data_IF_943595137233
#
_entry.id   IF_943595137233
#
_cell.length_a   1.000
_cell.length_b   1.000
_cell.length_c   1.000
_cell.angle_alpha   90.00
_cell.angle_beta   90.00
_cell.angle_gamma   90.00
#
_symmetry.space_group_name_H-M   'P 1'
#
loop_
_entity.id
_entity.type
_entity.pdbx_description
1 polymer ?
#
# COMPACT_ATOMS: atom_id res chain seq x y z
N UNK A 1 -6.63 -41.81 10.97
CA UNK A 1 -7.32 -40.42 11.24
C UNK A 1 -6.46 -39.98 11.77
N UNK A 2 -6.18 -38.77 10.95
CA UNK A 2 -5.29 -37.38 11.27
C UNK A 2 -6.39 -36.78 12.08
N UNK A 3 -6.21 -35.80 12.99
CA UNK A 3 -7.21 -34.82 13.86
C UNK A 3 -6.32 -33.48 13.37
N UNK A 4 -7.20 -33.06 11.91
CA UNK A 4 -7.45 -31.74 12.38
C UNK A 4 -6.95 -30.85 13.58
N UNK A 5 -6.06 -29.99 14.14
CA UNK A 5 -6.04 -28.87 14.63
C UNK A 5 -7.17 -27.56 14.48
N UNK A 6 -7.77 -26.76 14.31
CA UNK A 6 -8.28 -25.83 14.18
C UNK A 6 -7.42 -24.55 14.92
N UNK A 7 -6.71 -23.69 14.60
CA UNK A 7 -6.05 -22.89 15.54
C UNK A 7 -6.77 -21.71 15.84
N UNK A 8 -7.04 -21.90 17.50
CA UNK A 8 -7.73 -20.96 18.45
C UNK A 8 -7.80 -19.62 17.92
N UNK A 9 -8.85 -18.32 17.81
CA UNK A 9 -8.88 -17.40 18.00
C UNK A 9 -7.29 -16.59 18.71
N UNK A 10 -6.75 -16.29 18.35
CA UNK A 10 -5.64 -15.92 18.52
C UNK A 10 -5.97 -13.89 18.29
N UNK A 11 -6.46 -13.79 19.42
CA UNK A 11 -6.53 -12.23 20.09
C UNK A 11 -5.19 -11.86 19.86
N UNK A 12 -4.63 -11.16 19.19
CA UNK A 12 -3.82 -10.55 18.78
C UNK A 12 -3.96 -9.02 19.84
N UNK A 13 -3.40 -8.68 20.84
CA UNK A 13 -3.70 -7.00 21.06
C UNK A 13 -3.05 -6.30 20.33
N UNK A 14 -3.66 -6.32 19.39
CA UNK A 14 -3.20 -5.21 18.11
C UNK A 14 -4.23 -3.92 19.07
N UNK A 15 -3.00 -3.26 19.74
CA UNK A 15 -3.66 -1.98 19.10
C UNK A 15 -3.47 -1.02 17.83
N UNK A 16 -5.02 -0.85 17.56
CA UNK A 16 -4.63 -0.31 16.72
C UNK A 16 -3.69 0.99 16.36
N UNK A 17 -3.12 0.89 15.56
CA UNK A 17 -1.95 2.20 15.36
C UNK A 17 -2.60 2.21 14.17
N UNK A 18 -3.77 3.32 14.13
CA UNK A 18 -4.36 4.00 13.07
C UNK A 18 -3.49 4.83 12.54
N UNK A 19 -2.51 4.24 11.56
CA UNK A 19 -2.03 5.00 10.37
C UNK A 19 -2.80 5.06 9.45
N UNK A 20 -3.44 6.65 8.73
CA UNK A 20 -4.41 6.51 8.42
C UNK A 20 -4.51 5.61 7.04
N UNK A 21 -5.60 4.76 6.50
CA UNK A 21 -5.54 3.82 5.25
C UNK A 21 -5.16 4.78 4.02
N UNK A 22 -4.38 4.32 3.25
CA UNK A 22 -4.03 4.94 1.66
C UNK A 22 -5.15 4.78 1.08
N UNK A 23 -5.04 6.04 0.54
CA UNK A 23 -6.41 6.11 -0.42
C UNK A 23 -5.94 5.92 -1.90
N UNK A 24 -7.24 5.48 -2.65
CA UNK A 24 -7.34 5.15 -3.98
C UNK A 24 -7.40 6.54 -4.81
N UNK A 25 -6.74 6.84 -5.97
CA UNK A 25 -6.34 7.90 -6.46
C UNK A 25 -6.31 7.35 -8.09
N UNK A 26 -6.98 8.67 -8.86
CA UNK A 26 -6.84 8.30 -10.52
C UNK A 26 -6.20 9.32 -11.14
N UNK A 27 -5.79 8.67 -12.25
CA UNK A 27 -5.29 9.85 -13.32
C UNK A 27 -5.19 9.36 -14.81
N UNK A 28 -4.78 9.92 -15.83
CA UNK A 28 -4.03 9.72 -17.32
C UNK A 28 -2.97 9.63 -16.78
N UNK A 29 -2.33 8.36 -17.76
CA UNK A 29 -0.97 7.90 -17.75
C UNK A 29 -0.39 9.10 -18.45
N UNK A 30 0.66 9.48 -18.00
CA UNK A 30 1.14 10.56 -18.97
C UNK A 30 2.03 10.41 -20.24
N UNK A 31 2.15 8.85 -20.42
CA UNK A 31 2.91 8.39 -21.78
C UNK A 31 1.08 8.21 -22.71
N UNK A 32 0.80 7.16 -21.85
CA UNK A 32 -0.41 6.18 -22.92
C UNK A 32 -1.49 7.38 -22.82
N UNK A 33 -2.23 7.57 -21.97
CA UNK A 33 -3.38 8.93 -21.20
C UNK A 33 -4.18 7.59 -20.96
N UNK A 34 -4.39 5.97 -20.65
CA UNK A 34 -4.82 5.16 -20.13
C UNK A 34 -5.03 6.12 -18.54
N UNK A 35 -6.51 5.58 -18.01
CA UNK A 35 -7.07 6.03 -16.82
C UNK A 35 -5.90 4.73 -16.03
N UNK A 36 -5.52 5.58 -14.75
CA UNK A 36 -4.76 4.95 -13.91
C UNK A 36 -5.14 4.85 -12.18
N UNK A 37 -5.14 3.71 -11.65
CA UNK A 37 -5.70 3.81 -10.35
C UNK A 37 -4.23 3.55 -9.46
N UNK A 38 -3.76 4.37 -8.47
CA UNK A 38 -3.11 4.85 -7.88
C UNK A 38 -3.07 4.90 -6.33
N UNK A 39 -2.20 5.03 -5.13
CA UNK A 39 -2.29 5.01 -3.71
C UNK A 39 -1.75 6.61 -3.49
N UNK A 40 -2.32 6.93 -3.00
CA UNK A 40 -1.26 8.26 -2.34
C UNK A 40 -0.40 9.47 -2.85
N UNK A 41 -1.40 9.32 -4.70
CA UNK A 41 -0.76 9.88 -5.59
C UNK A 41 0.53 9.24 -6.15
N UNK A 42 0.41 7.92 -6.00
CA UNK A 42 1.45 7.13 -6.32
C UNK A 42 1.40 6.01 -7.56
N UNK A 43 1.73 6.20 -8.91
CA UNK A 43 0.94 5.59 -9.90
C UNK A 43 2.21 4.64 -10.70
N UNK A 44 1.76 3.57 -11.05
CA UNK A 44 2.02 2.58 -12.50
C UNK A 44 1.13 1.91 -13.15
N UNK A 45 1.63 2.72 -14.46
CA UNK A 45 0.46 2.23 -15.70
C UNK A 45 0.92 0.50 -15.67
N UNK A 46 0.28 -0.28 -15.65
CA UNK A 46 0.21 -1.72 -16.10
C UNK A 46 0.10 -1.72 -17.91
N UNK A 47 0.18 -0.81 -18.24
CA UNK A 47 -0.16 -0.75 -20.08
C UNK A 47 1.33 -0.45 -20.94
N UNK A 48 1.38 0.61 -20.44
CA UNK A 48 2.95 0.98 -20.98
C UNK A 48 4.41 1.29 -19.95
N UNK A 49 4.08 0.39 -18.89
CA UNK A 49 5.58 0.56 -17.82
C UNK A 49 5.42 2.13 -17.31
N UNK A 50 5.04 3.27 -17.29
CA UNK A 50 5.28 4.37 -16.97
C UNK A 50 4.78 4.28 -15.26
N UNK A 51 5.87 5.10 -14.73
CA UNK A 51 6.11 5.63 -13.06
C UNK A 51 5.87 6.66 -12.77
N UNK A 52 5.50 6.93 -12.28
CA UNK A 52 6.01 8.56 -11.67
C UNK A 52 6.99 8.69 -10.89
N UNK A 53 7.55 10.02 -10.22
CA UNK A 53 8.48 10.10 -9.81
C UNK A 53 8.54 9.39 -8.32
N UNK A 54 9.15 8.45 -7.20
CA UNK A 54 8.92 8.40 -5.77
C UNK A 54 8.64 9.61 -5.18
N UNK A 55 8.85 10.70 -5.44
CA UNK A 55 8.52 11.88 -4.02
C UNK A 55 7.26 12.36 -4.20
N UNK A 56 6.79 12.56 -5.64
CA UNK A 56 5.35 12.88 -6.23
C UNK A 56 4.14 12.30 -5.55
N UNK A 57 4.24 11.56 -4.61
CA UNK A 57 2.76 10.81 -3.58
C UNK A 57 2.42 11.78 -2.60
N UNK A 58 1.41 12.05 -2.61
CA UNK A 58 0.24 13.17 -1.44
C UNK A 58 0.58 12.70 -0.49
N UNK A 59 1.26 12.09 -0.09
CA UNK A 59 1.62 11.86 1.72
C UNK A 59 3.06 11.58 1.68
N UNK A 60 3.53 11.96 2.49
CA UNK A 60 5.24 11.19 3.10
C UNK A 60 5.31 9.86 3.22
N UNK A 61 6.53 9.56 3.14
CA UNK A 61 6.64 8.43 3.01
C UNK A 61 7.13 8.03 4.00
N UNK A 62 6.67 6.79 4.95
CA UNK A 62 6.76 6.20 6.33
C UNK A 62 8.01 6.70 6.40
N UNK A 63 8.87 7.09 7.88
CA UNK A 63 9.74 6.77 8.24
C UNK A 63 10.12 5.53 8.44
N UNK A 64 11.70 4.60 8.74
CA UNK A 64 12.10 3.78 9.42
C UNK A 64 11.86 3.55 10.35
N UNK A 65 11.21 2.89 11.04
CA UNK A 65 11.48 2.61 12.43
C UNK A 65 13.03 2.37 12.65
N UNK A 66 13.20 2.44 14.25
CA UNK A 66 14.01 2.95 14.88
C UNK A 66 14.72 1.27 15.50
N UNK A 67 15.41 0.41 14.71
CA UNK A 67 15.66 -0.89 15.11
C UNK A 67 16.36 -0.72 16.39
N UNK A 68 15.90 -1.03 17.35
CA UNK A 68 16.65 -1.34 18.17
C UNK A 68 17.21 -2.66 18.74
N UNK A 69 18.28 -3.05 18.44
CA UNK A 69 19.21 -4.40 18.48
C UNK A 69 19.36 -4.64 19.99
#
# INVERSE_FOLDING_TARGET
>A
MATTQEPGPQTRSETPQSSPHPMITYIGCAQCGTEIAGLDGRYSCSGCGWVNEWSDGHRPLPEAPTHSG
#
